data_IF_321000291603
#
_entry.id   IF_321000291603
#
_cell.length_a   1.000
_cell.length_b   1.000
_cell.length_c   1.000
_cell.angle_alpha   90.00
_cell.angle_beta   90.00
_cell.angle_gamma   90.00
#
_symmetry.space_group_name_H-M   'P 1'
#
loop_
_entity.id
_entity.type
_entity.pdbx_description
1 polymer ?
#
# COMPACT_ATOMS: atom_id res chain seq x y z
N UNK A 1 -3.60 10.04 -3.35
CA UNK A 1 -4.95 9.28 -2.58
C UNK A 1 -5.89 10.45 -3.54
N UNK A 2 -5.85 11.32 -4.98
CA UNK A 2 -7.10 11.55 -5.93
C UNK A 2 -7.46 10.91 -7.19
N UNK A 3 -6.76 9.29 -6.68
CA UNK A 3 -7.66 8.64 -7.91
C UNK A 3 -8.43 7.96 -7.50
N UNK A 4 -9.74 8.30 -8.32
CA UNK A 4 -11.21 7.76 -8.51
C UNK A 4 -11.19 6.15 -8.00
N UNK A 5 -10.49 5.22 -8.18
CA UNK A 5 -10.54 4.43 -8.21
C UNK A 5 -10.31 4.06 -6.37
N UNK A 6 -9.16 4.84 -6.08
CA UNK A 6 -8.48 4.57 -4.86
C UNK A 6 -9.59 5.07 -3.47
N UNK A 7 -10.51 6.33 -4.49
CA UNK A 7 -11.79 7.23 -3.24
C UNK A 7 -12.72 5.71 -3.32
N UNK A 8 -12.57 5.46 -4.40
CA UNK A 8 -14.07 4.36 -4.08
C UNK A 8 -13.73 3.25 -3.11
N UNK A 9 -12.42 2.57 -3.29
CA UNK A 9 -11.95 1.58 -2.59
C UNK A 9 -12.15 2.25 -1.36
N UNK A 10 -11.64 3.54 -0.68
CA UNK A 10 -11.41 3.73 0.92
C UNK A 10 -12.84 3.88 1.09
N UNK A 11 -13.95 4.30 0.38
CA UNK A 11 -15.35 4.21 0.40
C UNK A 11 -16.28 3.05 1.40
N UNK A 12 -15.35 2.08 0.96
CA UNK A 12 -15.88 0.93 1.28
C UNK A 12 -15.20 -0.32 2.88
N UNK A 13 -15.68 -1.02 3.67
CA UNK A 13 -14.57 -1.70 4.85
C UNK A 13 -13.28 -1.47 3.88
N UNK A 14 -12.35 -2.13 5.18
CA UNK A 14 -11.21 -2.79 5.11
C UNK A 14 -11.20 -3.90 4.37
N UNK A 15 -10.30 -4.62 3.49
CA UNK A 15 -10.53 -5.87 3.19
C UNK A 15 -9.90 -6.76 4.41
N UNK A 16 -8.79 -6.48 4.43
CA UNK A 16 -8.05 -7.36 5.90
C UNK A 16 -7.56 -6.03 6.92
N UNK A 17 -7.73 -6.22 8.27
CA UNK A 17 -6.79 -5.64 9.46
C UNK A 17 -5.72 -6.87 9.70
N UNK A 18 -4.31 -6.00 9.65
CA UNK A 18 -3.33 -6.51 10.31
C UNK A 18 -2.52 -5.61 11.38
N UNK A 19 -1.93 -6.69 12.69
CA UNK A 19 -1.35 -5.73 13.05
C UNK A 19 0.39 -5.86 13.31
N UNK A 20 0.76 -4.55 12.75
CA UNK A 20 2.06 -4.63 12.54
C UNK A 20 3.25 -5.10 13.33
N UNK A 21 3.57 -6.84 13.04
CA UNK A 21 4.64 -6.71 14.24
C UNK A 21 5.55 -6.14 14.85
N UNK A 22 5.93 -5.07 14.04
CA UNK A 22 7.24 -4.01 14.85
C UNK A 22 6.67 -3.17 15.61
N UNK A 23 5.31 -2.64 15.33
CA UNK A 23 4.84 -1.32 16.29
C UNK A 23 3.48 -1.47 16.98
N UNK A 24 3.22 -2.97 17.19
CA UNK A 24 1.90 -3.40 17.43
C UNK A 24 0.75 -2.78 16.70
N UNK A 25 0.78 -1.48 16.18
CA UNK A 25 -0.23 -1.17 15.28
C UNK A 25 -1.35 -2.02 14.45
N UNK A 26 -2.37 -1.66 14.82
CA UNK A 26 -2.96 -1.75 13.59
C UNK A 26 -3.36 -0.98 12.45
N UNK A 27 -3.28 -2.02 11.21
CA UNK A 27 -3.44 -1.42 9.80
C UNK A 27 -4.36 -2.07 8.80
N UNK A 28 -5.24 -1.24 8.42
CA UNK A 28 -6.06 -1.64 7.59
C UNK A 28 -5.71 -1.48 5.90
N UNK A 29 -6.06 -2.78 5.12
CA UNK A 29 -5.35 -2.50 3.96
C UNK A 29 -6.53 -3.05 3.31
N UNK A 30 -6.71 -2.34 2.30
CA UNK A 30 -7.69 -2.25 1.48
C UNK A 30 -6.73 -2.36 -0.03
N UNK A 31 -7.87 -3.53 -1.00
CA UNK A 31 -7.23 -3.76 -2.47
C UNK A 31 -8.16 -3.10 -2.96
N UNK A 32 -7.31 -2.58 -3.59
CA UNK A 32 -7.37 -0.78 -4.97
C UNK A 32 -7.95 -1.99 -6.43
N UNK A 33 -7.52 -3.30 -6.40
CA UNK A 33 -7.27 -3.47 -7.45
C UNK A 33 -6.44 -3.32 -8.35
N UNK A 34 -6.57 -3.87 -9.63
CA UNK A 34 -5.89 -3.49 -10.50
C UNK A 34 -5.94 -2.12 -11.53
N UNK A 35 -5.23 -1.39 -11.53
CA UNK A 35 -4.85 -0.40 -12.33
C UNK A 35 -3.64 -0.50 -13.44
N UNK A 36 -3.85 0.09 -14.34
CA UNK A 36 -3.31 0.62 -16.03
C UNK A 36 -2.62 1.82 -15.68
N UNK A 37 -1.09 1.93 -15.05
CA UNK A 37 -0.45 2.81 -14.83
C UNK A 37 -0.31 3.93 -15.51
N UNK A 38 0.35 3.21 -17.11
CA UNK A 38 0.31 3.68 -17.95
C UNK A 38 0.12 3.03 -19.23
N UNK A 39 -0.11 3.49 -20.61
CA UNK A 39 0.11 2.34 -21.51
C UNK A 39 0.95 1.88 -22.29
N UNK A 40 1.03 0.41 -21.95
CA UNK A 40 2.41 -0.38 -22.72
C UNK A 40 3.27 -0.63 -21.10
N UNK A 41 2.82 -0.16 -20.11
CA UNK A 41 3.27 -0.66 -18.66
C UNK A 41 2.53 -1.96 -17.95
N UNK A 42 2.84 -2.88 -17.43
CA UNK A 42 2.33 -3.95 -16.70
C UNK A 42 0.69 -3.15 -15.55
N UNK A 43 -0.41 -4.15 -16.21
CA UNK A 43 -0.96 -3.94 -15.10
C UNK A 43 -0.80 -4.09 -13.76
N UNK A 44 -0.42 -3.16 -12.88
CA UNK A 44 0.17 -3.29 -11.48
C UNK A 44 -1.99 -3.25 -10.36
N UNK A 45 -1.36 -4.34 -9.50
CA UNK A 45 -2.43 -4.32 -8.39
C UNK A 45 -2.01 -3.16 -7.24
N UNK A 46 -3.39 -2.70 -6.74
CA UNK A 46 -2.98 -1.44 -5.99
C UNK A 46 -3.52 -1.89 -4.41
N UNK A 47 -2.40 -2.00 -3.55
CA UNK A 47 -3.09 -2.40 -2.20
C UNK A 47 -2.93 -1.01 -1.40
N UNK A 48 -4.00 -0.35 -0.84
CA UNK A 48 -4.04 0.74 0.22
C UNK A 48 -3.60 0.06 1.68
N UNK A 49 -3.00 0.72 2.53
CA UNK A 49 -2.66 0.72 3.58
C UNK A 49 -3.01 1.72 3.92
N UNK A 50 -4.12 1.67 5.31
CA UNK A 50 -4.33 2.91 6.27
C UNK A 50 -3.83 2.71 7.85
N UNK A 51 -3.07 3.78 8.31
CA UNK A 51 -2.44 3.49 9.78
C UNK A 51 -2.70 4.58 10.29
N UNK A 52 -3.33 4.94 12.15
CA UNK A 52 -3.66 5.96 12.32
C UNK A 52 -2.15 6.90 12.28
N UNK A 53 -1.96 8.34 12.53
CA UNK A 53 -0.92 9.06 11.90
C UNK A 53 -0.08 8.83 13.58
N UNK A 54 1.16 8.95 13.08
CA UNK A 54 2.31 8.94 14.16
C UNK A 54 1.28 10.13 14.93
N UNK A 55 2.50 10.33 16.82
CA UNK A 55 2.42 11.68 17.24
C UNK A 55 2.64 13.02 16.09
N UNK A 56 2.43 14.10 16.65
CA UNK A 56 2.20 15.45 15.92
C UNK A 56 4.25 15.26 16.40
N UNK A 57 4.90 16.02 15.55
CA UNK A 57 6.04 15.95 15.19
C UNK A 57 7.32 14.63 14.75
N UNK A 58 6.64 13.17 14.73
CA UNK A 58 7.00 12.33 13.68
C UNK A 58 7.46 12.52 12.45
N UNK A 59 8.01 12.28 12.01
CA UNK A 59 8.37 12.62 10.26
C UNK A 59 7.70 11.30 9.54
N UNK A 60 6.65 11.04 8.92
CA UNK A 60 6.25 10.57 8.00
C UNK A 60 7.19 9.84 6.86
N UNK A 61 7.99 8.78 6.68
CA UNK A 61 9.00 9.04 5.80
C UNK A 61 8.33 8.20 4.41
N UNK A 62 7.03 7.60 4.20
CA UNK A 62 6.56 6.84 3.24
C UNK A 62 4.99 7.08 3.67
N UNK A 63 4.39 6.93 2.55
CA UNK A 63 2.63 7.55 2.65
C UNK A 63 2.14 9.06 2.60
N UNK A 64 0.65 8.77 2.57
CA UNK A 64 -0.16 10.21 2.46
C UNK A 64 -0.65 10.55 3.66
N UNK A 65 -0.01 11.27 4.65
CA UNK A 65 -1.14 12.06 5.87
C UNK A 65 -2.13 12.76 5.05
N UNK A 66 -3.57 12.21 5.53
CA UNK A 66 -5.02 12.83 5.50
C UNK A 66 -5.53 13.08 6.93
N UNK A 67 -5.60 14.02 7.13
CA UNK A 67 -6.00 13.99 8.85
C UNK A 67 -5.36 13.00 10.35
N UNK A 68 -5.94 12.50 10.76
CA UNK A 68 -5.63 11.68 11.52
C UNK A 68 -5.19 10.15 11.29
N UNK A 69 -4.92 10.22 9.67
CA UNK A 69 -4.88 8.69 8.72
C UNK A 69 -3.49 8.98 8.10
N UNK A 70 -2.37 7.95 8.11
CA UNK A 70 -1.95 7.70 7.02
C UNK A 70 -1.72 6.84 6.37
N UNK A 71 -1.75 7.19 4.71
CA UNK A 71 -1.98 5.74 3.78
C UNK A 71 -0.89 6.01 2.81
N UNK A 72 -0.63 4.80 3.19
CA UNK A 72 0.31 3.99 2.16
C UNK A 72 -0.10 3.25 0.89
N UNK A 73 0.86 3.15 -0.37
CA UNK A 73 0.32 2.92 -1.09
C UNK A 73 1.39 1.74 -1.49
N UNK A 74 1.08 0.48 -2.06
CA UNK A 74 1.86 -0.91 -2.71
C UNK A 74 1.24 -1.19 -4.05
N UNK A 75 2.50 -1.26 -5.27
CA UNK A 75 1.90 -1.53 -6.47
C UNK A 75 2.54 -3.06 -6.52
N UNK A 76 1.94 -3.84 -6.73
CA UNK A 76 2.47 -5.35 -7.05
C UNK A 76 2.15 -5.91 -8.37
N UNK A 77 2.62 -6.73 -8.71
CA UNK A 77 2.49 -7.57 -10.34
C UNK A 77 1.79 -9.05 -10.16
N UNK A 78 2.09 -9.24 -8.63
CA UNK A 78 1.74 -10.59 -8.17
C UNK A 78 -0.48 -10.61 -8.02
N UNK A 79 -0.33 -11.84 -8.59
CA UNK A 79 -1.98 -12.36 -8.30
C UNK A 79 -2.86 -11.99 -7.49
N UNK A 80 -4.23 -11.85 -7.51
CA UNK A 80 -4.96 -12.19 -6.50
C UNK A 80 -5.14 -13.80 -6.18
N UNK A 81 -5.03 -14.23 -6.87
CA UNK A 81 -5.05 -15.99 -6.52
C UNK A 81 -3.10 -16.24 -6.06
N UNK A 82 -3.50 -16.72 -4.80
CA UNK A 82 -2.22 -17.31 -4.17
C UNK A 82 -1.62 -15.97 -3.45
N UNK A 83 -1.29 -14.72 -3.48
CA UNK A 83 -0.99 -13.64 -2.59
C UNK A 83 -2.16 -12.76 -2.44
N UNK A 84 -2.41 -12.67 -0.63
CA UNK A 84 -3.71 -12.20 0.23
C UNK A 84 -2.65 -10.64 0.26
N UNK A 85 -3.37 -9.26 0.50
CA UNK A 85 -3.18 -8.24 0.74
C UNK A 85 -2.05 -8.53 1.83
N UNK A 86 -2.56 -8.81 2.70
CA UNK A 86 -1.45 -8.96 4.23
C UNK A 86 0.15 -10.00 3.68
N UNK A 87 0.09 -10.99 2.26
CA UNK A 87 1.05 -11.78 2.07
C UNK A 87 2.00 -10.77 1.17
N UNK A 88 1.34 -9.88 0.39
CA UNK A 88 2.16 -8.65 -0.12
C UNK A 88 2.68 -7.56 0.72
N UNK A 89 1.94 -7.12 2.24
CA UNK A 89 2.70 -6.00 2.94
C UNK A 89 3.64 -6.79 3.19
N UNK A 90 3.77 -8.46 4.13
CA UNK A 90 4.84 -8.95 4.49
C UNK A 90 5.94 -9.22 3.73
N UNK A 91 5.58 -9.10 2.22
CA UNK A 91 6.51 -9.31 1.07
C UNK A 91 7.71 -7.99 1.09
N UNK A 92 6.83 -6.91 1.20
CA UNK A 92 7.64 -5.61 1.19
C UNK A 92 8.52 -5.35 2.73
N UNK A 93 7.89 -6.11 3.97
CA UNK A 93 8.55 -5.52 5.38
C UNK A 93 9.17 -6.69 5.75
N UNK A 94 9.41 -8.18 4.91
CA UNK A 94 9.76 -8.90 5.51
C UNK A 94 10.61 -10.14 5.38
N UNK A 95 10.49 -10.70 3.70
CA UNK A 95 11.42 -11.25 2.91
C UNK A 95 12.66 -10.72 2.35
N UNK A 96 13.73 -10.67 3.02
CA UNK A 96 14.80 -10.41 2.54
C UNK A 96 15.50 -9.16 1.65
N UNK A 97 16.30 -9.14 2.10
CA UNK A 97 17.46 -8.01 0.69
C UNK A 97 17.91 -8.37 -0.17
N UNK A 98 16.94 -9.34 -0.76
CA UNK A 98 18.05 -9.78 -1.90
C UNK A 98 17.06 -9.99 -3.30
N UNK A 99 16.45 -9.35 -3.74
CA UNK A 99 15.61 -9.35 -4.76
C UNK A 99 14.64 -7.76 -5.28
N UNK A 100 15.89 -6.49 -4.81
CA UNK A 100 15.13 -5.23 -5.06
C UNK A 100 15.11 -4.52 -5.90
N UNK A 101 15.10 -5.49 -7.70
CA UNK A 101 15.27 -5.32 -8.62
C UNK A 101 13.97 -4.99 -9.60
N UNK A 102 12.56 -5.93 -9.14
CA UNK A 102 12.24 -5.60 -10.32
C UNK A 102 10.88 -5.71 -10.22
N UNK A 103 9.96 -5.74 -9.00
CA UNK A 103 9.05 -5.80 -8.26
C UNK A 103 8.54 -4.57 -7.66
N UNK A 104 9.23 -3.76 -7.83
CA UNK A 104 8.33 -2.56 -6.46
C UNK A 104 8.67 -1.01 -7.44
N UNK A 105 7.76 -0.67 -8.11
CA UNK A 105 8.08 0.21 -8.78
C UNK A 105 8.11 1.31 -7.22
N UNK A 106 8.66 2.33 -7.47
CA UNK A 106 9.02 3.49 -6.24
C UNK A 106 8.17 4.61 -7.16
N UNK A 107 6.76 4.57 -7.27
CA UNK A 107 6.28 5.99 -7.73
C UNK A 107 6.40 7.28 -7.36
N UNK A 108 8.03 8.05 -7.59
CA UNK A 108 8.15 9.12 -7.43
C UNK A 108 7.62 10.12 -7.94
N UNK A 109 6.48 10.66 -8.34
CA UNK A 109 5.67 12.17 -8.68
C UNK A 109 7.32 12.83 -8.69
N UNK A 110 7.98 13.80 -9.64
CA UNK A 110 8.64 14.79 -9.98
C UNK A 110 7.64 15.97 -10.43
N UNK A 111 7.39 16.88 -10.01
CA UNK A 111 6.76 18.17 -9.58
C UNK A 111 7.30 18.42 -10.99
#
# INVERSE_FOLDING_TARGET
MEHPQIQRVLAHPPTASVTRMNSGERVELFDGGWLEPSRGLPHVRVIVVRHPAPPPGKNIAVGKRVGEWVYELFLTILPTDGFLVEDVLDLYHGRGAEDRGAIFGRYRRRS
#
